data_IF_786664500373
#
_entry.id   IF_786664500373
#
_cell.length_a   1.000
_cell.length_b   1.000
_cell.length_c   1.000
_cell.angle_alpha   90.00
_cell.angle_beta   90.00
_cell.angle_gamma   90.00
#
_symmetry.space_group_name_H-M   'P 1'
#
loop_
_entity.id
_entity.type
_entity.pdbx_description
1 polymer ?
#
# COMPACT_ATOMS: atom_id res chain seq x y z
N UNK A 1 44.83 37.76 -14.73
CA UNK A 1 43.83 36.81 -14.08
C UNK A 1 42.99 37.16 -14.03
N UNK A 2 41.75 37.44 -14.76
CA UNK A 2 40.10 38.34 -14.89
C UNK A 2 39.19 38.08 -13.78
N UNK A 3 39.00 38.11 -12.74
CA UNK A 3 37.92 38.09 -11.95
C UNK A 3 36.43 38.15 -12.10
N UNK A 4 35.98 37.56 -12.78
CA UNK A 4 34.76 37.46 -13.51
C UNK A 4 33.43 37.25 -12.84
N UNK A 5 32.83 38.10 -12.14
CA UNK A 5 32.23 38.35 -11.32
C UNK A 5 30.56 38.22 -11.85
N UNK A 6 30.37 36.48 -11.19
CA UNK A 6 28.72 35.82 -11.43
C UNK A 6 27.89 36.67 -10.83
N UNK A 7 27.14 37.41 -11.46
CA UNK A 7 25.85 38.21 -10.84
C UNK A 7 24.95 37.04 -10.64
N UNK A 8 24.57 36.66 -9.32
CA UNK A 8 23.26 36.21 -9.39
C UNK A 8 21.84 37.56 -9.59
N UNK A 9 20.56 36.47 -10.08
CA UNK A 9 19.64 36.75 -10.88
C UNK A 9 18.94 37.20 -9.64
N UNK A 10 18.64 38.46 -9.44
CA UNK A 10 17.51 38.48 -8.48
C UNK A 10 16.08 38.22 -8.69
N UNK A 11 15.56 37.17 -7.69
CA UNK A 11 14.27 36.45 -7.85
C UNK A 11 13.04 37.62 -7.10
N UNK A 12 12.25 38.00 -8.29
CA UNK A 12 11.05 38.32 -8.44
C UNK A 12 10.23 38.49 -7.13
N UNK A 13 10.15 38.70 -6.13
CA UNK A 13 8.96 38.76 -4.97
C UNK A 13 7.71 38.75 -5.72
N UNK A 14 6.87 37.51 -5.61
CA UNK A 14 5.90 36.98 -5.95
C UNK A 14 4.82 37.99 -5.32
N UNK A 15 4.41 38.17 -5.69
CA UNK A 15 2.91 39.20 -5.57
C UNK A 15 1.47 38.72 -5.06
N UNK A 16 1.23 39.43 -3.81
CA UNK A 16 0.04 39.01 -2.72
C UNK A 16 -1.15 38.35 -3.78
N UNK A 17 -1.46 36.97 -3.59
CA UNK A 17 -2.88 36.82 -4.15
C UNK A 17 -3.40 36.99 -3.50
N UNK A 18 -4.31 37.75 -3.03
CA UNK A 18 -5.78 37.92 -2.67
C UNK A 18 -6.56 36.78 -2.23
N UNK A 19 -6.62 36.09 -1.89
CA UNK A 19 -8.19 35.36 -2.23
C UNK A 19 -9.55 36.02 -1.80
N UNK A 20 -10.51 35.91 -2.71
CA UNK A 20 -11.76 36.61 -2.59
C UNK A 20 -12.64 35.60 -1.17
N UNK A 21 -12.78 36.41 -0.35
CA UNK A 21 -13.32 35.95 0.82
C UNK A 21 -14.95 35.96 -0.08
N UNK A 22 -15.96 34.85 0.53
CA UNK A 22 -17.34 35.11 0.47
C UNK A 22 -17.49 34.44 -0.43
N UNK A 23 -18.07 32.98 -0.51
CA UNK A 23 -18.95 32.64 -1.73
C UNK A 23 -20.59 32.31 -0.46
N UNK A 24 -21.38 33.13 -0.76
CA UNK A 24 -22.77 32.42 -0.29
C UNK A 24 -23.25 31.23 -0.13
N UNK A 25 -23.15 30.30 0.66
CA UNK A 25 -24.06 29.13 0.73
C UNK A 25 -25.83 29.52 0.22
N UNK A 26 -26.08 28.41 -0.34
CA UNK A 26 -27.62 28.96 -0.66
C UNK A 26 -27.89 28.36 0.81
N UNK A 27 -29.25 28.63 1.37
CA UNK A 27 -29.73 28.26 2.25
C UNK A 27 -31.22 27.88 1.60
N UNK A 28 -30.82 26.12 1.22
CA UNK A 28 -32.22 24.92 1.15
C UNK A 28 -32.40 25.20 2.35
N UNK A 29 -33.40 25.29 2.58
CA UNK A 29 -34.47 24.84 3.60
C UNK A 29 -34.84 23.46 3.20
N UNK A 30 -34.33 22.60 3.80
CA UNK A 30 -34.95 21.01 4.14
C UNK A 30 -36.27 20.67 4.37
N UNK A 31 -37.02 20.82 3.13
CA UNK A 31 -38.54 19.87 2.93
C UNK A 31 -38.17 18.59 3.51
N UNK A 32 -39.00 18.45 4.51
CA UNK A 32 -38.97 17.37 5.69
C UNK A 32 -40.25 16.67 4.46
N UNK A 33 -39.38 15.34 3.95
CA UNK A 33 -40.47 14.41 3.59
C UNK A 33 -41.08 13.44 4.27
N UNK A 34 -42.06 13.19 4.51
CA UNK A 34 -42.48 12.60 5.18
C UNK A 34 -42.25 11.11 5.07
N UNK A 35 -41.58 10.33 6.15
CA UNK A 35 -41.14 9.22 6.15
C UNK A 35 -42.30 8.40 6.14
N UNK A 36 -42.76 7.85 5.08
CA UNK A 36 -43.83 6.54 4.95
C UNK A 36 -43.67 5.61 5.86
N UNK A 37 -44.51 5.13 6.53
CA UNK A 37 -44.31 4.05 7.73
C UNK A 37 -44.56 2.86 7.26
N UNK A 38 -44.46 2.29 6.04
CA UNK A 38 -44.04 0.98 5.51
C UNK A 38 -42.94 0.79 5.34
N UNK A 39 -41.90 1.17 5.63
CA UNK A 39 -40.01 1.29 5.70
C UNK A 39 -39.54 0.99 7.44
N UNK A 40 -40.37 0.77 7.66
CA UNK A 40 -40.11 0.04 9.88
C UNK A 40 -40.15 -1.32 9.43
N UNK A 41 -40.29 -1.79 9.11
CA UNK A 41 -40.45 -3.36 9.29
C UNK A 41 -39.14 -4.25 8.28
N UNK A 42 -38.68 -3.64 7.43
CA UNK A 42 -37.29 -4.14 6.84
C UNK A 42 -36.15 -4.17 7.53
N UNK A 43 -35.98 -3.48 8.57
CA UNK A 43 -35.03 -3.33 9.50
C UNK A 43 -34.54 -4.23 10.84
N UNK A 44 -35.34 -4.86 10.84
CA UNK A 44 -35.23 -6.31 12.11
C UNK A 44 -34.56 -7.74 11.50
N UNK A 45 -34.00 -7.36 10.07
CA UNK A 45 -33.34 -8.88 9.80
C UNK A 45 -31.77 -8.54 11.44
N UNK A 46 -31.82 -9.56 11.71
CA UNK A 46 -30.66 -9.75 12.88
C UNK A 46 -29.27 -10.21 11.82
N UNK A 47 -28.94 -8.79 11.53
CA UNK A 47 -27.67 -8.66 10.20
C UNK A 47 -26.49 -9.87 10.96
N UNK A 48 -26.13 -10.62 10.66
CA UNK A 48 -25.19 -11.65 10.73
C UNK A 48 -23.91 -10.37 10.69
N UNK A 49 -23.54 -10.06 11.60
CA UNK A 49 -22.67 -9.33 11.44
C UNK A 49 -21.41 -10.53 11.22
N UNK A 50 -21.01 -10.39 9.68
CA UNK A 50 -19.66 -11.47 9.18
C UNK A 50 -18.53 -10.81 10.25
N UNK A 51 -18.21 -11.56 10.90
CA UNK A 51 -17.12 -11.27 11.92
C UNK A 51 -16.12 -11.08 11.06
N UNK A 52 -15.40 -9.64 10.44
CA UNK A 52 -14.60 -9.00 9.76
C UNK A 52 -13.43 -10.78 9.80
N UNK A 53 -12.86 -11.28 8.73
CA UNK A 53 -11.84 -12.30 8.89
C UNK A 53 -10.77 -11.27 9.53
N UNK A 54 -10.47 -12.40 11.00
CA UNK A 54 -9.54 -11.90 11.35
C UNK A 54 -8.40 -12.10 11.55
N UNK A 55 -7.63 -12.42 10.66
CA UNK A 55 -6.40 -12.88 9.39
C UNK A 55 -6.38 -11.28 8.30
N UNK A 56 -7.00 -10.31 8.38
CA UNK A 56 -6.44 -9.63 7.39
C UNK A 56 -6.19 -8.05 8.40
N UNK A 57 -6.68 -8.42 9.86
CA UNK A 57 -6.26 -7.24 10.83
C UNK A 57 -4.89 -8.10 11.40
N UNK A 58 -4.68 -9.37 11.33
CA UNK A 58 -3.29 -9.39 11.42
C UNK A 58 -2.28 -8.67 10.37
N UNK A 59 -2.71 -8.85 9.37
CA UNK A 59 -1.68 -8.39 8.25
C UNK A 59 -1.62 -7.00 8.37
N UNK A 60 -2.43 -6.23 8.20
CA UNK A 60 -2.50 -4.69 8.70
C UNK A 60 -1.66 -4.63 9.98
N UNK A 61 -1.72 -4.98 10.85
CA UNK A 61 -0.37 -4.57 12.16
C UNK A 61 0.33 -5.11 11.91
N UNK A 62 0.72 -6.38 11.17
CA UNK A 62 2.17 -6.69 10.82
C UNK A 62 3.13 -5.77 9.87
N UNK A 63 2.14 -5.39 8.85
CA UNK A 63 2.66 -4.04 8.17
C UNK A 63 2.91 -2.71 8.52
N UNK A 64 1.84 -2.49 9.67
CA UNK A 64 2.07 -1.43 10.69
C UNK A 64 3.58 -0.84 11.58
N UNK A 65 3.54 -2.35 12.02
CA UNK A 65 4.81 -2.59 13.09
C UNK A 65 6.08 -2.18 11.95
N UNK A 66 6.15 -3.33 10.77
CA UNK A 66 7.07 -3.55 9.49
C UNK A 66 7.47 -1.34 9.42
N UNK A 67 6.83 -0.88 8.94
CA UNK A 67 6.48 0.54 8.40
C UNK A 67 7.23 1.20 9.49
N UNK A 68 6.65 0.91 10.98
CA UNK A 68 8.03 1.94 11.73
C UNK A 68 9.07 1.04 11.87
N UNK A 69 9.74 0.23 12.02
CA UNK A 69 10.85 -0.04 11.82
C UNK A 69 11.78 0.39 11.17
N UNK A 70 11.09 0.24 9.93
CA UNK A 70 11.74 0.54 8.51
C UNK A 70 11.72 2.46 8.52
N UNK A 71 11.09 2.88 9.72
CA UNK A 71 11.27 4.85 9.43
C UNK A 71 12.33 4.98 10.47
N UNK A 72 12.45 4.11 11.94
CA UNK A 72 13.81 3.95 12.49
C UNK A 72 14.78 4.21 12.13
N UNK A 73 15.09 2.98 10.98
CA UNK A 73 15.88 3.04 10.62
C UNK A 73 16.60 3.69 9.39
N UNK A 74 15.49 4.48 8.58
CA UNK A 74 15.91 5.62 8.18
C UNK A 74 16.16 6.93 9.01
N UNK A 75 15.59 7.09 9.76
CA UNK A 75 16.02 8.46 10.86
C UNK A 75 17.40 8.31 11.60
N UNK A 76 17.57 6.78 11.78
CA UNK A 76 18.60 6.63 12.22
C UNK A 76 20.42 6.81 10.62
N UNK A 77 19.73 6.49 9.36
CA UNK A 77 20.26 6.99 8.66
C UNK A 77 20.29 8.58 8.37
N UNK A 78 19.95 9.04 8.41
CA UNK A 78 19.40 10.27 8.27
C UNK A 78 19.81 11.42 9.58
N UNK A 79 20.92 10.55 10.67
CA UNK A 79 21.13 11.02 12.00
C UNK A 79 19.70 12.11 12.37
N UNK A 80 18.85 11.45 12.64
CA UNK A 80 17.89 12.19 13.30
C UNK A 80 17.42 11.06 14.23
N UNK A 81 17.72 12.23 15.88
CA UNK A 81 16.96 11.53 16.73
C UNK A 81 16.11 12.18 17.32
N UNK A 82 15.86 13.44 16.61
CA UNK A 82 14.04 13.67 16.77
C UNK A 82 13.76 14.41 15.80
N UNK A 83 12.47 14.39 15.17
CA UNK A 83 11.84 15.04 13.90
C UNK A 83 12.16 16.81 14.05
N UNK A 84 12.54 16.85 12.81
CA UNK A 84 12.34 18.49 12.82
C UNK A 84 11.16 19.39 12.96
N UNK A 85 11.11 20.09 13.56
CA UNK A 85 10.11 21.28 14.12
C UNK A 85 9.37 22.19 12.50
N UNK A 86 9.34 21.01 11.46
CA UNK A 86 8.65 21.70 9.86
C UNK A 86 7.81 21.19 9.89
N UNK A 87 6.44 21.65 8.97
CA UNK A 87 5.32 21.42 8.31
C UNK A 87 5.74 19.53 8.14
N UNK A 88 6.73 19.76 7.12
CA UNK A 88 7.42 18.02 6.47
C UNK A 88 7.72 17.30 8.45
N UNK A 89 7.93 17.63 9.23
CA UNK A 89 8.41 16.63 10.74
C UNK A 89 7.00 16.35 11.18
N UNK A 90 6.08 17.31 11.22
CA UNK A 90 4.59 17.07 11.46
C UNK A 90 3.84 16.01 10.85
N UNK A 91 3.90 16.37 8.97
CA UNK A 91 3.51 15.24 8.29
C UNK A 91 4.20 13.83 8.51
N UNK A 92 5.39 13.46 8.88
CA UNK A 92 6.11 12.53 8.94
C UNK A 92 5.47 11.78 10.76
N UNK A 93 5.01 12.42 11.81
CA UNK A 93 4.87 12.55 13.02
C UNK A 93 3.24 11.78 12.89
N UNK A 94 2.62 12.65 12.11
CA UNK A 94 1.03 11.73 12.00
C UNK A 94 1.19 10.38 11.02
N UNK A 95 1.68 10.63 10.00
CA UNK A 95 1.94 9.32 9.34
C UNK A 95 2.52 8.13 10.51
N UNK A 96 3.55 8.31 11.66
CA UNK A 96 3.99 7.59 12.42
C UNK A 96 2.91 6.72 13.34
N UNK A 97 2.50 8.32 14.00
CA UNK A 97 1.10 8.12 14.60
C UNK A 97 -0.34 7.27 13.96
N UNK A 98 -0.51 7.47 12.95
CA UNK A 98 -1.54 6.52 12.11
C UNK A 98 -0.85 4.92 12.24
N UNK A 99 0.20 4.62 11.89
CA UNK A 99 1.37 3.12 11.72
C UNK A 99 0.75 3.25 13.44
N UNK A 100 1.29 3.72 14.79
CA UNK A 100 1.52 3.40 16.06
C UNK A 100 -0.19 2.66 16.61
N UNK A 101 -1.64 3.64 15.76
CA UNK A 101 -2.28 3.17 16.27
C UNK A 101 -2.81 1.78 15.65
N UNK A 102 -2.82 1.63 14.44
CA UNK A 102 -2.58 -0.10 13.72
C UNK A 102 -1.41 -0.99 14.11
N UNK A 103 -0.47 -0.55 14.56
CA UNK A 103 0.30 -1.79 15.22
C UNK A 103 -0.04 -2.41 16.91
N UNK A 104 -0.73 -1.48 17.40
CA UNK A 104 -1.34 -2.21 18.77
C UNK A 104 -2.85 -2.25 18.57
N UNK A 105 -2.94 -3.48 19.55
CA UNK A 105 -4.28 -4.27 19.24
C UNK A 105 -5.05 -3.64 20.60
N UNK A 106 -4.67 -3.75 21.02
CA UNK A 106 -5.17 -3.02 22.64
C UNK A 106 -4.86 -1.58 23.51
N UNK A 107 -4.00 -1.95 23.25
CA UNK A 107 -3.10 0.08 23.45
C UNK A 107 -2.60 0.98 22.79
N UNK A 108 -3.69 1.54 21.85
CA UNK A 108 -3.58 2.53 20.41
C UNK A 108 -3.06 3.59 20.80
N UNK A 109 -3.86 4.45 22.25
CA UNK A 109 -3.75 5.60 22.40
C UNK A 109 -2.19 5.56 22.66
N UNK A 110 -2.15 5.01 23.64
CA UNK A 110 -0.44 4.87 24.11
C UNK A 110 1.01 4.26 23.56
N UNK A 111 0.29 3.55 22.41
CA UNK A 111 1.29 3.80 20.85
C UNK A 111 1.46 4.70 20.49
N UNK A 112 0.22 5.92 20.21
CA UNK A 112 0.51 6.98 19.31
C UNK A 112 1.08 7.71 20.14
N UNK A 113 1.24 7.89 21.69
CA UNK A 113 1.97 8.85 22.21
C UNK A 113 2.99 8.18 22.69
N UNK A 114 3.85 6.94 22.82
CA UNK A 114 5.15 7.01 23.07
C UNK A 114 5.59 6.97 21.72
N UNK A 115 5.10 6.56 20.21
CA UNK A 115 5.73 6.98 19.48
C UNK A 115 6.07 8.63 19.09
N UNK A 116 4.80 9.60 19.12
CA UNK A 116 5.07 10.89 19.26
C UNK A 116 6.23 11.38 20.41
N UNK A 117 6.21 10.95 21.75
CA UNK A 117 7.76 11.33 22.45
C UNK A 117 8.45 11.07 22.62
N UNK A 118 9.03 9.78 21.62
CA UNK A 118 9.88 9.53 21.20
C UNK A 118 10.64 10.58 20.02
N UNK A 119 9.83 10.58 18.96
CA UNK A 119 10.09 11.45 18.01
C UNK A 119 10.13 13.27 18.16
N UNK A 120 8.94 13.56 18.67
CA UNK A 120 8.42 15.06 18.98
C UNK A 120 8.55 15.56 20.31
N UNK A 121 9.49 15.29 21.51
CA UNK A 121 9.88 15.48 22.57
C UNK A 121 9.41 16.93 22.96
N UNK A 122 9.39 18.10 21.90
CA UNK A 122 8.74 19.44 21.93
C UNK A 122 7.82 19.56 21.78
N UNK A 123 7.18 18.81 21.51
CA UNK A 123 5.27 18.81 21.02
C UNK A 123 4.85 19.05 22.46
N UNK A 124 4.09 20.08 22.54
CA UNK A 124 3.18 20.19 24.07
C UNK A 124 2.42 19.47 24.17
N UNK A 125 1.43 19.05 25.33
CA UNK A 125 0.53 18.03 25.36
C UNK A 125 -0.65 18.37 25.12
N UNK A 126 -1.29 19.47 24.83
CA UNK A 126 -2.36 19.79 24.60
C UNK A 126 -2.21 19.45 22.90
N UNK A 127 -1.35 19.57 22.43
CA UNK A 127 -0.96 19.31 20.60
C UNK A 127 -0.61 17.42 20.41
N UNK A 128 0.04 17.33 21.64
CA UNK A 128 0.33 15.94 21.21
C UNK A 128 -1.27 15.17 21.75
N UNK A 129 -2.65 15.35 22.59
CA UNK A 129 -3.75 14.96 22.80
C UNK A 129 -4.83 14.91 21.19
N UNK A 130 -4.46 16.41 20.84
CA UNK A 130 -4.95 16.58 19.70
C UNK A 130 -4.65 15.57 18.08
N UNK A 131 -3.46 15.22 18.73
CA UNK A 131 -2.88 13.84 17.19
C UNK A 131 -3.63 13.07 17.88
N UNK A 132 -3.75 12.74 19.20
CA UNK A 132 -4.04 11.20 19.76
C UNK A 132 -5.70 11.00 19.13
N UNK A 133 -6.62 11.95 19.36
CA UNK A 133 -7.81 12.00 19.49
C UNK A 133 -7.90 12.43 17.27
N UNK A 134 -7.00 13.03 16.59
CA UNK A 134 -7.34 12.71 15.16
C UNK A 134 -6.76 11.84 14.71
N UNK A 135 -5.57 11.09 15.56
CA UNK A 135 -5.35 9.67 14.72
C UNK A 135 -6.70 8.58 14.73
N UNK A 136 -6.87 9.15 16.01
CA UNK A 136 -8.82 7.81 16.54
C UNK A 136 -9.44 7.66 15.42
N UNK A 137 -10.03 9.02 15.13
CA UNK A 137 -10.68 9.27 14.12
C UNK A 137 -10.28 8.84 12.64
N UNK A 138 -9.17 9.14 12.12
CA UNK A 138 -8.99 9.19 10.82
C UNK A 138 -8.32 8.44 10.02
N UNK A 139 -8.03 7.00 11.32
CA UNK A 139 -7.24 5.63 10.84
C UNK A 139 -6.77 5.68 9.77
N UNK A 140 -6.18 6.67 8.62
CA UNK A 140 -5.46 6.71 7.75
C UNK A 140 -5.00 5.33 7.29
N UNK A 141 -5.56 4.31 6.39
CA UNK A 141 -4.66 3.62 5.56
C UNK A 141 -3.71 3.87 4.51
N UNK A 142 -2.68 4.19 4.56
CA UNK A 142 -1.12 4.84 4.13
C UNK A 142 -0.62 3.81 3.34
N UNK A 143 -0.81 3.70 1.92
CA UNK A 143 -0.26 3.75 1.15
C UNK A 143 1.39 3.25 0.85
N UNK A 144 2.07 2.46 0.02
CA UNK A 144 3.68 2.05 0.14
C UNK A 144 3.91 3.56 -0.25
N UNK A 145 3.26 4.38 -1.31
CA UNK A 145 3.70 5.38 -1.77
C UNK A 145 3.61 6.21 -1.24
N UNK A 146 2.27 6.92 -0.71
CA UNK A 146 2.28 7.50 0.01
C UNK A 146 2.79 7.80 1.40
N UNK A 147 3.33 6.54 1.97
CA UNK A 147 4.48 6.33 2.74
C UNK A 147 5.47 6.61 2.74
N UNK A 148 6.24 6.23 1.03
CA UNK A 148 7.23 6.51 0.65
C UNK A 148 7.25 8.31 0.21
N UNK A 149 6.46 8.94 -0.26
CA UNK A 149 6.47 10.26 -0.13
C UNK A 149 6.06 11.67 1.15
N UNK A 150 5.78 10.78 1.99
CA UNK A 150 5.70 11.36 3.42
C UNK A 150 7.38 11.29 4.02
N UNK A 151 7.84 10.33 3.89
CA UNK A 151 9.55 9.89 4.62
C UNK A 151 10.22 10.77 3.33
N UNK A 152 10.09 11.06 2.02
CA UNK A 152 10.50 11.52 0.94
C UNK A 152 11.60 10.30 0.89
N UNK A 153 11.50 8.99 0.61
CA UNK A 153 11.87 7.56 0.57
C UNK A 153 12.39 7.89 -1.22
N UNK A 154 14.38 7.54 -1.16
CA UNK A 154 14.49 7.11 -2.24
C UNK A 154 14.95 5.58 -2.79
N UNK A 155 15.03 5.63 -4.08
CA UNK A 155 15.11 4.01 -4.40
C UNK A 155 16.46 3.90 -3.65
N UNK A 156 17.31 5.22 -3.75
CA UNK A 156 19.15 4.61 -2.96
C UNK A 156 18.30 4.29 -1.53
N UNK A 157 17.72 4.87 -1.01
CA UNK A 157 17.57 4.47 0.42
C UNK A 157 16.77 3.27 0.33
N UNK A 158 15.86 2.88 -0.10
CA UNK A 158 15.17 1.64 -0.35
C UNK A 158 16.50 0.18 -0.36
N UNK A 159 17.33 0.66 -1.45
CA UNK A 159 18.11 -0.67 -1.78
C UNK A 159 19.64 -0.69 -0.62
N UNK A 160 19.87 0.46 -0.32
CA UNK A 160 21.16 1.06 0.86
C UNK A 160 20.66 0.04 1.97
N UNK A 161 19.50 0.15 2.62
CA UNK A 161 18.66 -0.07 3.99
C UNK A 161 17.88 -0.97 3.94
N UNK A 162 17.86 -1.81 2.70
CA UNK A 162 16.70 -3.33 2.70
C UNK A 162 15.84 -2.62 3.12
N UNK A 163 14.72 -1.69 3.06
CA UNK A 163 13.51 -1.20 3.26
C UNK A 163 12.48 -2.40 3.16
N UNK A 164 11.70 -2.77 3.54
CA UNK A 164 10.63 -3.47 3.28
C UNK A 164 9.39 -2.68 2.13
N UNK A 165 9.42 -1.88 2.61
CA UNK A 165 8.19 -0.98 1.69
C UNK A 165 8.75 -0.86 0.28
N UNK A 166 7.74 -0.95 -0.55
CA UNK A 166 8.47 -1.18 -1.90
C UNK A 166 8.26 0.74 -2.41
N UNK A 167 7.21 1.68 -2.17
CA UNK A 167 7.39 2.59 -2.72
C UNK A 167 8.85 3.67 -2.58
N UNK A 168 9.11 4.36 -3.99
CA UNK A 168 9.99 5.27 -3.41
C UNK A 168 9.62 6.57 -4.15
N UNK A 169 10.20 7.71 -3.87
CA UNK A 169 9.49 9.25 -4.42
C UNK A 169 10.14 9.44 -5.58
N UNK A 170 11.26 9.15 -5.94
CA UNK A 170 11.97 9.36 -7.21
C UNK A 170 12.06 8.23 -7.90
N UNK A 171 10.95 7.12 -7.84
CA UNK A 171 11.10 6.21 -8.89
C UNK A 171 10.02 6.92 -9.75
N UNK A 172 10.55 7.11 -10.90
CA UNK A 172 9.98 7.80 -12.28
C UNK A 172 8.83 6.92 -12.83
N UNK A 173 8.93 5.75 -13.15
CA UNK A 173 8.02 4.58 -13.62
C UNK A 173 7.27 3.87 -12.89
N UNK A 174 6.09 3.88 -12.05
CA UNK A 174 5.22 3.26 -11.84
C UNK A 174 5.21 1.57 -12.00
N UNK A 175 5.44 1.61 -13.91
CA UNK A 175 5.17 0.42 -14.57
C UNK A 175 6.63 -0.44 -14.18
N UNK A 176 7.14 -0.24 -14.11
CA UNK A 176 8.74 -0.93 -13.86
C UNK A 176 9.26 -0.79 -12.13
N UNK A 177 8.09 -0.63 -11.42
CA UNK A 177 7.76 -1.06 -9.78
C UNK A 177 6.95 -2.21 -10.04
N UNK A 178 6.03 -2.31 -10.92
CA UNK A 178 5.08 -3.31 -11.09
C UNK A 178 5.78 -4.66 -11.73
N UNK A 179 6.38 -4.29 -12.41
CA UNK A 179 7.23 -5.66 -13.15
C UNK A 179 8.40 -5.75 -12.00
N UNK A 180 9.10 -5.17 -10.98
CA UNK A 180 9.85 -5.57 -10.30
C UNK A 180 8.90 -6.33 -9.21
N UNK A 181 8.37 -6.00 -8.84
CA UNK A 181 7.17 -6.71 -7.91
C UNK A 181 6.65 -7.43 -8.43
N UNK A 182 6.53 -8.39 -9.24
CA UNK A 182 5.88 -9.16 -10.40
C UNK A 182 7.01 -10.20 -10.55
N UNK A 183 8.36 -9.98 -10.75
CA UNK A 183 9.25 -10.80 -10.66
C UNK A 183 9.99 -11.20 -9.64
N UNK A 184 10.04 -10.10 -8.24
CA UNK A 184 9.94 -10.78 -7.22
C UNK A 184 9.23 -11.72 -6.20
N UNK A 185 8.01 -11.50 -6.53
CA UNK A 185 6.79 -12.26 -5.93
C UNK A 185 6.83 -14.14 -7.04
N UNK A 186 7.10 -13.81 -8.71
CA UNK A 186 7.09 -15.03 -9.00
C UNK A 186 8.38 -15.84 -8.64
N UNK A 187 10.10 -15.19 -8.24
CA UNK A 187 10.61 -15.94 -7.48
C UNK A 187 10.17 -16.51 -6.52
N UNK A 188 9.56 -15.89 -5.57
CA UNK A 188 9.15 -16.31 -3.92
C UNK A 188 8.33 -17.36 -4.02
N UNK A 189 7.46 -17.11 -5.35
CA UNK A 189 6.51 -18.48 -5.21
C UNK A 189 7.39 -19.95 -6.33
N UNK A 190 8.41 -19.84 -6.92
CA UNK A 190 9.41 -20.56 -7.36
C UNK A 190 10.06 -21.30 -6.60
N UNK A 191 10.26 -20.52 -5.10
CA UNK A 191 11.25 -20.75 -3.83
C UNK A 191 10.52 -21.51 -3.15
N UNK A 192 9.16 -21.41 -2.77
CA UNK A 192 8.08 -22.32 -2.14
C UNK A 192 8.15 -23.15 -2.89
N UNK A 193 7.58 -23.09 -4.09
CA UNK A 193 6.93 -24.44 -4.93
C UNK A 193 8.09 -25.83 -4.69
N UNK A 194 9.26 -25.34 -4.66
CA UNK A 194 10.80 -26.14 -4.88
C UNK A 194 10.75 -25.75 -3.42
N UNK A 195 10.46 -25.26 -2.50
CA UNK A 195 10.24 -26.14 -0.90
C UNK A 195 9.52 -27.05 -0.62
N UNK A 196 8.66 -26.71 -1.24
CA UNK A 196 6.88 -27.48 -0.82
C UNK A 196 7.10 -28.63 -1.98
N UNK A 197 8.51 -28.80 -3.05
CA UNK A 197 8.38 -30.05 -3.99
C UNK A 197 9.03 -30.84 -2.90
N UNK A 198 8.03 -32.37 -2.37
CA UNK A 198 9.07 -32.99 -1.49
C UNK A 198 9.79 -33.73 -2.32
N UNK A 199 10.64 -33.32 -3.75
CA UNK A 199 11.69 -34.22 -4.19
C UNK A 199 11.16 -35.39 -4.61
N UNK A 200 10.00 -35.95 -4.39
CA UNK A 200 9.38 -37.56 -4.87
C UNK A 200 8.36 -36.59 -6.00
N UNK A 201 8.49 -36.95 -6.97
CA UNK A 201 7.73 -36.76 -7.94
C UNK A 201 6.52 -36.66 -7.67
N UNK A 202 5.45 -35.63 -8.24
CA UNK A 202 4.31 -35.51 -7.86
C UNK A 202 3.46 -37.03 -7.91
N UNK A 203 3.00 -37.84 -7.28
CA UNK A 203 2.88 -39.06 -7.66
C UNK A 203 1.31 -38.87 -7.83
N UNK A 204 1.69 -39.32 -9.19
CA UNK A 204 -0.08 -39.17 -9.74
C UNK A 204 -0.07 -40.58 -9.43
N UNK A 205 -1.28 -40.70 -8.27
CA UNK A 205 -1.82 -42.12 -7.80
C UNK A 205 -1.51 -43.34 -8.60
N UNK A 206 -0.75 -44.39 -8.30
CA UNK A 206 -0.37 -45.49 -9.17
C UNK A 206 -1.73 -46.04 -9.15
N UNK A 207 -2.58 -45.32 -10.33
CA UNK A 207 -3.83 -46.43 -11.21
C UNK A 207 -2.66 -47.14 -11.24
N UNK A 208 -3.64 -48.91 -10.75
CA UNK A 208 -2.97 -50.15 -11.41
C UNK A 208 -3.09 -50.77 -12.34
N UNK A 209 -2.55 -49.42 -13.81
CA UNK A 209 -2.59 -49.56 -14.98
C UNK A 209 -1.51 -50.52 -15.85
N UNK A 210 -2.24 -51.39 -16.28
CA UNK A 210 -1.50 -52.00 -17.41
C UNK A 210 -0.35 -51.12 -17.80
N UNK A 211 0.59 -51.93 -19.08
CA UNK A 211 1.88 -50.96 -19.56
C UNK A 211 0.60 -50.42 -20.89
N UNK A 212 -0.08 -51.48 -21.02
CA UNK A 212 -0.93 -50.85 -22.24
C UNK A 212 -1.99 -49.97 -22.49
N UNK A 213 -3.17 -50.09 -20.96
CA UNK A 213 -4.04 -48.91 -20.51
C UNK A 213 -3.03 -47.55 -20.01
N UNK A 214 -1.68 -47.60 -19.97
CA UNK A 214 -0.43 -46.29 -19.56
C UNK A 214 -0.42 -45.99 -20.69
N UNK A 215 -0.30 -46.85 -21.96
CA UNK A 215 -0.23 -45.63 -23.21
C UNK A 215 -1.09 -45.56 -23.84
N UNK A 216 -2.13 -45.92 -24.09
CA UNK A 216 -3.51 -45.23 -24.57
C UNK A 216 -3.70 -44.01 -24.01
N UNK A 217 -3.49 -44.24 -22.57
CA UNK A 217 -3.95 -43.02 -22.04
C UNK A 217 -3.00 -41.69 -22.29
N UNK A 218 -1.89 -41.80 -22.44
CA UNK A 218 -1.02 -40.97 -22.96
C UNK A 218 -1.15 -40.65 -23.96
N UNK A 219 -1.38 -41.60 -25.26
CA UNK A 219 -1.94 -40.86 -26.70
C UNK A 219 -3.03 -40.40 -26.76
N UNK A 220 -4.21 -40.44 -25.66
CA UNK A 220 -5.27 -39.90 -25.23
C UNK A 220 -5.16 -38.54 -24.93
N UNK A 221 -4.13 -38.52 -23.81
CA UNK A 221 -4.07 -36.99 -23.30
C UNK A 221 -2.55 -36.44 -24.39
N UNK A 222 -2.18 -36.60 -24.86
CA UNK A 222 -1.36 -36.18 -25.99
C UNK A 222 -2.28 -35.37 -27.25
N UNK A 223 -3.07 -36.69 -27.43
CA UNK A 223 -3.89 -35.89 -28.87
C UNK A 223 -5.33 -34.81 -28.41
N UNK A 224 -5.61 -35.15 -27.35
CA UNK A 224 -6.35 -34.09 -26.59
C UNK A 224 -5.55 -32.30 -26.21
N UNK A 225 -4.43 -32.50 -26.04
CA UNK A 225 -3.14 -31.29 -25.94
C UNK A 225 -3.18 -30.72 -27.34
N UNK A 226 -3.08 -31.92 -27.90
CA UNK A 226 -2.57 -31.40 -29.75
C UNK A 226 -4.38 -30.95 -30.56
N UNK A 227 -5.31 -31.56 -29.93
CA UNK A 227 -6.69 -30.73 -30.24
C UNK A 227 -7.00 -29.49 -29.78
N UNK A 228 -6.58 -29.12 -28.74
CA UNK A 228 -6.67 -27.97 -27.69
C UNK A 228 -5.91 -26.69 -28.16
N UNK A 229 -4.54 -26.92 -28.60
CA UNK A 229 -3.29 -26.01 -29.43
C UNK A 229 -4.04 -25.60 -30.42
N UNK A 230 -4.34 -27.00 -31.47
CA UNK A 230 -5.21 -26.32 -32.67
C UNK A 230 -6.15 -25.39 -32.53
N UNK A 231 -7.25 -25.94 -31.36
CA UNK A 231 -8.67 -24.86 -31.38
C UNK A 231 -7.29 -23.38 -31.00
N UNK A 232 -6.80 -23.12 -30.04
CA UNK A 232 -6.36 -22.17 -29.39
C UNK A 232 -5.35 -21.26 -30.32
N UNK A 233 -5.16 -22.39 -31.55
CA UNK A 233 -4.64 -21.43 -32.70
C UNK A 233 -5.48 -20.91 -34.14
N UNK A 234 -6.59 -21.35 -34.32
CA UNK A 234 -8.09 -20.96 -35.00
C UNK A 234 -9.09 -20.04 -34.41
N UNK A 235 -8.86 -19.82 -33.20
CA UNK A 235 -9.37 -18.40 -32.57
C UNK A 235 -8.11 -17.76 -33.06
N UNK A 236 -8.23 -16.87 -33.82
CA UNK A 236 -7.50 -15.59 -34.44
C UNK A 236 -7.30 -14.54 -32.64
N UNK A 237 -6.04 -14.79 -32.63
CA UNK A 237 -5.73 -13.60 -31.43
C UNK A 237 -5.98 -12.29 -31.96
N UNK A 238 -7.44 -11.48 -31.26
CA UNK A 238 -7.61 -10.66 -31.30
C UNK A 238 -6.90 -9.37 -31.75
N UNK A 239 -6.96 -8.85 -32.68
CA UNK A 239 -6.11 -8.01 -33.73
C UNK A 239 -5.23 -7.41 -32.79
N UNK A 240 -3.76 -7.62 -32.96
CA UNK A 240 -2.66 -6.75 -32.18
C UNK A 240 -2.70 -5.83 -32.75
N UNK A 241 -3.42 -5.37 -33.61
CA UNK A 241 -3.22 -4.03 -34.62
C UNK A 241 -3.81 -2.51 -34.31
N UNK A 242 -3.48 -2.33 -33.17
CA UNK A 242 -4.10 -1.13 -32.30
C UNK A 242 -2.73 0.11 -32.20
N UNK A 243 -1.47 -0.23 -32.75
CA UNK A 243 -0.76 0.73 -32.70
C UNK A 243 0.33 0.49 -34.26
N UNK A 244 -0.68 0.16 -35.34
CA UNK A 244 -0.15 0.96 -36.84
C UNK A 244 -0.07 2.17 -36.78
N UNK A 245 0.69 3.27 -36.70
CA UNK A 245 0.23 4.52 -36.97
C UNK A 245 0.65 4.43 -38.53
#
# INVERSE_FOLDING_TARGET
MDASFMREPALKRNEKVSWPLAVDLPTHIAEQVPVSAYDLELMHRPGIIEAEPQADLNIGILRARGRLKDAKRLFANRGWDTLPRSARGLKILRWGADHAFMAAMTNQERSVRNWCRKWAPWLKPTELDAIVAGTRTSNKRWSDDQSATVLNVTVRDRTNLKLRFIGACDDINYEIRGALRREKNAECQRKRRAGSSTGKKRGRPHLGLSPEERTTRIKAQDAERSRRYRASRKNASPDINIYRK
#
